data_IF_926174598239
#
_entry.id   IF_926174598239
#
_cell.length_a   1.000
_cell.length_b   1.000
_cell.length_c   1.000
_cell.angle_alpha   90.00
_cell.angle_beta   90.00
_cell.angle_gamma   90.00
#
_symmetry.space_group_name_H-M   'P 1'
#
loop_
_entity.id
_entity.type
_entity.pdbx_description
1 polymer ?
#
# COMPACT_ATOMS: atom_id res chain seq x y z
N UNK A 1 -1.88 24.63 -8.11
CA UNK A 1 -2.97 24.04 -7.23
C UNK A 1 -1.66 22.57 -7.28
N UNK A 2 -1.23 22.75 -5.88
CA UNK A 2 0.07 21.43 -5.52
C UNK A 2 -0.62 19.94 -6.54
N UNK A 3 0.42 19.38 -6.39
CA UNK A 3 0.08 17.77 -6.62
C UNK A 3 -1.36 17.34 -5.10
N UNK A 4 -1.78 16.25 -5.96
CA UNK A 4 -2.77 15.62 -4.84
C UNK A 4 -1.57 14.37 -4.05
N UNK A 5 -1.72 14.37 -3.12
CA UNK A 5 -1.22 13.45 -2.35
C UNK A 5 -2.10 12.01 -2.52
N UNK A 6 -1.07 10.99 -2.95
CA UNK A 6 -1.66 9.74 -3.43
C UNK A 6 -0.56 8.54 -2.06
N UNK A 7 -1.71 7.87 -1.62
CA UNK A 7 -0.62 6.88 -0.35
C UNK A 7 -1.21 5.72 -1.37
N UNK A 8 -0.35 5.12 -1.55
CA UNK A 8 -0.25 3.44 -2.33
C UNK A 8 0.19 2.23 -1.46
N UNK A 9 -0.79 1.87 -1.28
CA UNK A 9 -0.27 0.47 0.14
C UNK A 9 -0.43 -0.54 -1.15
N UNK A 10 0.77 -1.70 -0.25
CA UNK A 10 1.28 -2.95 -1.10
C UNK A 10 1.53 -3.63 -0.30
N UNK A 11 1.76 -4.94 -0.14
CA UNK A 11 2.02 -5.80 0.31
C UNK A 11 3.37 -7.13 0.42
N UNK A 12 3.01 -7.59 -0.69
CA UNK A 12 3.29 -8.39 -1.61
C UNK A 12 4.13 -8.78 -2.96
N UNK A 13 4.97 -9.44 -3.29
CA UNK A 13 5.33 -9.64 -4.41
C UNK A 13 4.86 -8.97 -5.63
N UNK A 14 3.65 -9.99 -6.00
CA UNK A 14 2.46 -9.99 -7.14
C UNK A 14 2.12 -8.07 -6.87
N UNK A 15 2.06 -7.27 -6.05
CA UNK A 15 1.58 -6.32 -6.21
C UNK A 15 2.64 -5.22 -6.08
N UNK A 16 3.72 -5.47 -5.84
CA UNK A 16 4.92 -4.72 -6.53
C UNK A 16 5.64 -4.76 -7.61
N UNK A 17 5.29 -6.17 -8.52
CA UNK A 17 5.72 -6.02 -9.90
C UNK A 17 4.39 -5.74 -10.94
N UNK A 18 3.13 -5.99 -10.50
CA UNK A 18 1.85 -5.48 -11.17
C UNK A 18 1.15 -4.15 -11.39
N UNK A 19 2.10 -3.69 -9.64
CA UNK A 19 1.86 -1.65 -9.75
C UNK A 19 2.84 -1.09 -10.60
N UNK A 20 4.21 -1.96 -10.90
CA UNK A 20 5.57 -1.04 -11.12
C UNK A 20 5.50 0.16 -11.93
N UNK A 21 4.52 -0.48 -13.26
CA UNK A 21 4.56 1.03 -14.17
C UNK A 21 3.33 1.87 -13.49
N UNK A 22 2.66 1.78 -12.69
CA UNK A 22 1.73 2.43 -11.85
C UNK A 22 2.48 3.56 -11.07
N UNK A 23 3.16 3.04 -10.09
CA UNK A 23 3.72 3.24 -9.20
C UNK A 23 5.32 4.40 -9.63
N UNK A 24 5.65 4.10 -10.86
CA UNK A 24 6.60 5.50 -11.64
C UNK A 24 5.60 6.32 -12.49
N UNK A 25 4.39 5.69 -12.66
CA UNK A 25 3.91 7.21 -12.99
C UNK A 25 3.31 8.35 -11.73
N UNK A 26 2.57 6.99 -10.59
CA UNK A 26 2.31 8.31 -9.66
C UNK A 26 3.36 9.18 -9.26
N UNK A 27 4.88 8.79 -9.06
CA UNK A 27 6.06 9.29 -8.79
C UNK A 27 6.12 10.71 -9.86
N UNK A 28 5.40 10.47 -10.57
CA UNK A 28 5.82 12.42 -11.50
C UNK A 28 4.44 12.94 -11.28
N UNK A 29 3.31 12.42 -11.24
CA UNK A 29 2.18 13.12 -11.46
C UNK A 29 1.66 13.40 -10.03
N UNK A 30 1.97 12.78 -8.97
CA UNK A 30 1.54 12.93 -7.61
C UNK A 30 2.62 13.22 -6.87
N UNK A 31 2.15 13.65 -5.34
CA UNK A 31 3.05 13.87 -4.21
C UNK A 31 2.65 11.97 -3.74
N UNK A 32 3.57 11.31 -4.75
CA UNK A 32 3.03 9.75 -4.19
C UNK A 32 3.55 9.34 -2.25
N UNK A 33 2.85 8.61 -1.78
CA UNK A 33 3.67 7.92 -0.47
C UNK A 33 3.05 6.73 -0.84
N UNK A 34 4.47 5.88 -0.75
CA UNK A 34 4.17 4.46 -0.78
C UNK A 34 4.50 3.72 0.55
N UNK A 35 3.79 3.26 0.53
CA UNK A 35 3.80 2.33 1.97
C UNK A 35 3.72 0.80 1.53
N UNK A 36 4.27 -0.45 2.66
CA UNK A 36 4.64 -1.58 2.57
C UNK A 36 3.97 -1.94 3.60
N UNK A 37 3.28 -2.85 3.78
CA UNK A 37 2.62 -3.25 4.70
C UNK A 37 3.40 -4.24 5.99
N UNK A 38 3.99 -5.32 5.12
CA UNK A 38 5.78 -5.77 5.39
C UNK A 38 5.06 -7.56 5.74
N UNK A 39 3.24 -7.68 5.55
CA UNK A 39 2.77 -8.86 5.63
C UNK A 39 3.27 -9.88 4.78
N UNK A 40 4.09 -9.90 3.99
CA UNK A 40 5.44 -10.83 3.52
C UNK A 40 6.61 -10.26 3.28
N UNK A 41 7.19 -9.84 4.31
CA UNK A 41 8.62 -9.70 4.24
C UNK A 41 9.66 -10.29 4.34
N UNK A 42 10.11 -10.89 3.29
CA UNK A 42 11.30 -11.06 3.68
C UNK A 42 12.42 -9.71 2.31
N UNK A 43 12.85 -9.43 2.97
CA UNK A 43 14.09 -7.81 2.86
C UNK A 43 15.03 -8.59 1.68
N UNK A 44 15.15 -9.62 1.72
CA UNK A 44 16.34 -9.94 0.16
C UNK A 44 15.50 -10.28 -0.65
N UNK A 45 14.70 -11.22 -0.69
CA UNK A 45 13.63 -11.06 -1.71
C UNK A 45 13.24 -10.17 -2.76
N UNK A 46 12.41 -8.75 -1.77
CA UNK A 46 11.49 -7.60 -1.89
C UNK A 46 12.24 -7.20 -2.31
N UNK A 47 13.53 -6.72 -2.16
CA UNK A 47 14.52 -5.31 -2.53
C UNK A 47 14.63 -5.94 -3.99
N UNK A 48 15.24 -6.81 -4.13
CA UNK A 48 15.31 -7.44 -5.22
C UNK A 48 14.32 -6.83 -6.57
N UNK A 49 13.20 -6.72 -6.20
CA UNK A 49 12.00 -6.63 -7.30
C UNK A 49 11.82 -5.15 -7.36
N UNK A 50 12.07 -4.02 -6.52
CA UNK A 50 12.50 -3.12 -6.66
C UNK A 50 13.76 -2.39 -7.39
N UNK A 51 15.04 -2.76 -6.92
CA UNK A 51 15.99 -2.97 -7.80
C UNK A 51 15.59 -2.92 -9.07
N UNK A 52 15.22 -4.29 -9.65
CA UNK A 52 15.25 -4.82 -10.66
C UNK A 52 14.05 -3.79 -11.71
N UNK A 53 13.01 -3.42 -11.15
CA UNK A 53 11.96 -2.78 -11.80
C UNK A 53 12.37 -1.38 -11.84
N UNK A 54 13.48 -0.66 -10.71
CA UNK A 54 13.94 0.57 -11.27
C UNK A 54 13.20 1.37 -10.42
N UNK A 55 12.41 0.98 -8.91
CA UNK A 55 11.59 1.53 -8.23
C UNK A 55 12.15 2.31 -7.63
N UNK A 56 11.96 3.13 -7.03
CA UNK A 56 12.08 3.85 -5.24
C UNK A 56 11.58 2.83 -4.38
N UNK A 57 12.46 3.11 -3.02
CA UNK A 57 11.94 2.21 -1.51
C UNK A 57 10.87 2.75 -1.15
N UNK A 58 9.93 2.14 -0.41
CA UNK A 58 8.64 2.75 0.02
C UNK A 58 8.91 3.72 1.29
N UNK A 59 8.42 4.30 1.40
CA UNK A 59 8.67 5.79 2.27
C UNK A 59 8.04 5.56 3.31
N UNK A 60 6.96 4.50 4.12
CA UNK A 60 6.68 3.86 5.21
C UNK A 60 6.72 2.23 5.12
N UNK A 61 7.41 1.31 6.07
CA UNK A 61 7.01 0.20 6.24
C UNK A 61 6.44 -0.10 7.64
N UNK A 62 4.77 -0.62 7.43
CA UNK A 62 4.08 -1.32 8.55
C UNK A 62 4.23 -2.23 9.34
N UNK A 63 4.95 -2.89 9.34
CA UNK A 63 5.63 -3.86 10.28
C UNK A 63 4.10 -4.91 10.91
N UNK A 64 3.70 -5.27 10.08
CA UNK A 64 2.29 -5.55 10.37
C UNK A 64 2.05 -6.78 10.73
N UNK A 65 2.92 -7.56 10.58
CA UNK A 65 3.25 -9.06 10.67
C UNK A 65 2.90 -9.42 12.07
N UNK A 66 1.65 -10.33 12.83
CA UNK A 66 1.46 -10.47 14.36
C UNK A 66 2.02 -12.08 14.51
N UNK A 67 1.48 -12.45 15.49
CA UNK A 67 1.95 -13.90 15.88
C UNK A 67 1.06 -14.62 15.09
N UNK A 68 -0.26 -14.64 14.87
CA UNK A 68 -1.20 -15.19 13.87
C UNK A 68 -1.35 -14.29 12.73
N UNK A 69 -3.00 -15.26 11.98
CA UNK A 69 -2.93 -14.31 10.92
C UNK A 69 -3.87 -13.18 11.12
N UNK A 70 -5.03 -13.50 12.03
CA UNK A 70 -6.31 -12.47 12.53
C UNK A 70 -5.01 -11.06 13.62
N UNK A 71 -3.91 -11.33 13.80
CA UNK A 71 -3.16 -10.48 14.69
C UNK A 71 -2.81 -9.32 13.28
N UNK A 72 -2.13 -10.07 12.41
CA UNK A 72 -1.62 -9.29 11.35
C UNK A 72 -2.90 -8.75 10.69
N UNK A 73 -3.78 -9.64 10.10
CA UNK A 73 -4.72 -8.65 9.44
C UNK A 73 -5.14 -7.34 10.19
N UNK A 74 -5.80 -7.55 11.88
CA UNK A 74 -5.66 -6.28 12.43
C UNK A 74 -4.93 -5.27 12.94
N UNK A 75 -3.47 -5.72 12.59
CA UNK A 75 -2.27 -4.41 12.65
C UNK A 75 -2.09 -4.12 11.01
N UNK A 76 -3.00 -4.57 10.28
CA UNK A 76 -2.73 -3.59 8.81
C UNK A 76 -3.90 -2.97 8.91
N UNK A 77 -5.20 -2.83 9.57
CA UNK A 77 -5.98 -1.58 9.74
C UNK A 77 -5.69 -0.95 10.50
N UNK A 78 -5.36 -1.15 11.87
CA UNK A 78 -4.82 -0.22 12.80
C UNK A 78 -3.79 0.63 12.81
N UNK A 79 -2.81 0.09 11.94
CA UNK A 79 -1.75 0.95 11.87
C UNK A 79 -1.43 1.96 10.11
N UNK A 80 -2.30 1.21 9.16
CA UNK A 80 -2.97 2.05 8.41
C UNK A 80 -3.54 3.41 8.27
N UNK A 81 -4.34 2.81 9.34
CA UNK A 81 -5.57 4.25 9.75
C UNK A 81 -4.27 5.14 10.89
N UNK A 82 -3.60 4.72 11.87
CA UNK A 82 -2.24 5.82 12.28
C UNK A 82 -1.75 6.54 11.18
N UNK A 83 -1.21 5.62 10.49
CA UNK A 83 -0.98 6.83 8.61
C UNK A 83 -1.38 7.85 8.44
N UNK A 84 -2.55 6.96 8.07
CA UNK A 84 -3.37 8.15 7.34
C UNK A 84 -3.74 9.25 8.00
N UNK A 85 -4.19 9.51 9.47
CA UNK A 85 -4.04 10.22 10.15
C UNK A 85 -3.32 11.30 10.45
N UNK A 86 -1.57 10.77 10.34
CA UNK A 86 -0.74 11.59 10.47
C UNK A 86 -0.67 12.07 8.82
N UNK A 87 -0.91 11.39 7.52
CA UNK A 87 -0.25 12.29 6.06
C UNK A 87 -1.60 12.73 5.72
N UNK A 88 -2.40 12.66 6.05
CA UNK A 88 -3.80 12.87 5.70
C UNK A 88 -3.47 13.12 3.74
N UNK A 89 -3.71 11.89 3.16
CA UNK A 89 -3.62 11.78 1.72
C UNK A 89 -5.23 11.82 1.32
N UNK A 90 -4.96 12.58 -0.07
CA UNK A 90 -6.29 12.82 -0.53
C UNK A 90 -7.03 12.03 -1.46
N UNK A 91 -6.27 10.49 -1.50
CA UNK A 91 -6.94 9.79 -1.96
C UNK A 91 -5.60 8.26 -2.01
N UNK A 92 -6.26 7.09 -1.36
CA UNK A 92 -5.70 5.63 -1.50
C UNK A 92 -5.71 4.70 -2.40
N UNK A 93 -4.82 4.25 -2.98
CA UNK A 93 -4.60 3.40 -3.96
C UNK A 93 -4.23 1.94 -3.61
N UNK A 94 -5.29 0.72 -3.85
CA UNK A 94 -5.03 -0.29 -3.54
C UNK A 94 -5.12 -1.24 -4.94
N UNK A 95 -4.78 -2.15 -4.46
CA UNK A 95 -4.52 -3.69 -6.00
C UNK A 95 -5.14 -5.14 -5.60
N UNK A 96 -5.79 -5.39 -5.70
CA UNK A 96 -6.53 -6.67 -5.74
C UNK A 96 -7.15 -6.82 -4.35
N UNK A 97 -6.72 -8.73 -3.94
CA UNK A 97 -7.61 -9.36 -2.79
C UNK A 97 -5.92 -9.27 -1.36
N UNK A 98 -5.14 -8.86 -1.44
CA UNK A 98 -4.49 -9.29 -0.44
C UNK A 98 -4.62 -8.75 0.75
N UNK A 99 -4.18 -8.97 1.98
CA UNK A 99 -4.53 -8.72 3.45
C UNK A 99 -4.68 -7.11 3.56
N UNK A 100 -3.61 -6.89 2.95
CA UNK A 100 -3.17 -5.15 2.29
C UNK A 100 -4.28 -4.78 1.74
N UNK A 101 -4.78 -4.87 1.17
CA UNK A 101 -6.17 -4.37 0.96
C UNK A 101 -7.33 -4.20 2.11
N UNK A 102 -7.03 -4.54 3.04
CA UNK A 102 -7.60 -4.53 4.07
C UNK A 102 -7.42 -3.36 4.49
N UNK A 103 -6.64 -2.26 3.92
CA UNK A 103 -6.26 -1.09 4.30
C UNK A 103 -7.40 0.08 4.11
N UNK A 104 -8.12 -0.48 3.09
CA UNK A 104 -9.40 0.27 2.26
C UNK A 104 -10.32 0.37 4.17
N UNK A 105 -10.35 -0.42 4.60
CA UNK A 105 -11.43 0.33 5.74
C UNK A 105 -10.72 0.81 6.51
N UNK A 106 -9.75 1.34 6.67
CA UNK A 106 -9.45 2.62 7.23
C UNK A 106 -9.59 3.47 6.58
N UNK A 107 -9.22 3.75 5.20
CA UNK A 107 -9.21 5.20 4.30
C UNK A 107 -10.75 5.54 4.54
N UNK A 108 -11.79 4.20 3.92
CA UNK A 108 -13.56 4.68 4.15
C UNK A 108 -13.86 5.41 5.41
N UNK A 109 -12.89 4.62 6.67
CA UNK A 109 -13.57 5.52 7.98
C UNK A 109 -13.14 7.13 8.02
N UNK A 110 -11.70 7.40 7.58
CA UNK A 110 -11.37 8.12 7.56
C UNK A 110 -11.87 9.13 6.00
N UNK A 111 -13.02 9.01 5.26
CA UNK A 111 -13.39 9.56 4.07
C UNK A 111 -12.86 9.98 3.46
N UNK A 112 -11.23 9.22 3.25
CA UNK A 112 -10.25 9.18 1.70
C UNK A 112 -11.02 8.21 0.70
N UNK A 113 -11.40 8.96 -0.25
CA UNK A 113 -11.26 8.56 -1.43
C UNK A 113 -10.70 7.25 -2.18
N UNK A 114 -10.74 5.82 -2.48
CA UNK A 114 -10.90 4.57 -2.49
C UNK A 114 -9.96 4.23 -4.03
N UNK A 115 -9.28 4.18 -4.89
CA UNK A 115 -9.11 3.42 -6.23
C UNK A 115 -8.59 2.44 -5.87
N UNK A 116 -9.70 1.28 -6.12
CA UNK A 116 -9.42 -0.06 -6.39
C UNK A 116 -9.12 -0.83 -7.62
N UNK A 117 -7.49 -1.29 -7.66
CA UNK A 117 -7.04 -1.69 -8.93
C UNK A 117 -7.47 -3.17 -8.90
N UNK A 118 -7.87 -4.01 -9.77
CA UNK A 118 -8.38 -5.15 -10.36
C UNK A 118 -9.18 -5.58 -9.10
N UNK A 119 -10.25 -4.55 -9.17
CA UNK A 119 -11.35 -4.87 -8.89
C UNK A 119 -12.48 -5.61 -9.35
N UNK A 120 -13.49 -6.37 -8.58
CA UNK A 120 -14.33 -7.47 -9.21
C UNK A 120 -14.24 -8.94 -9.60
N UNK A 121 -12.58 -8.92 -9.12
CA UNK A 121 -12.38 -10.64 -8.60
C UNK A 121 -13.65 -11.18 -7.42
N UNK A 122 -14.21 -12.18 -7.65
CA UNK A 122 -15.13 -12.94 -6.83
C UNK A 122 -14.37 -13.82 -5.94
N UNK A 123 -13.55 -13.86 -5.22
CA UNK A 123 -13.14 -14.57 -4.09
C UNK A 123 -13.81 -15.16 -2.82
#
# INVERSE_FOLDING_TARGET
>A
MGKLNLMTIIGTRPEIIRLAAVIKKCDKYFDQVLVHTGQNYDYELNQVFFDDLGLRAPDYYLSAVGKDLGETIGNIIAKSYELMVQIKPDALLILGDTNSCLSAISAKRLHIPIFHMEAGNRC
#
